data_IF_252160803969
#
_entry.id   IF_252160803969
#
_cell.length_a   1.000
_cell.length_b   1.000
_cell.length_c   1.000
_cell.angle_alpha   90.00
_cell.angle_beta   90.00
_cell.angle_gamma   90.00
#
_symmetry.space_group_name_H-M   'P 1'
#
loop_
_entity.id
_entity.type
_entity.pdbx_description
1 polymer ?
#
# COMPACT_ATOMS: atom_id res chain seq x y z
N UNK A 1 8.41 15.59 11.28
CA UNK A 1 9.22 15.82 10.51
C UNK A 1 10.07 15.18 10.16
N UNK A 2 11.32 15.15 9.42
CA UNK A 2 12.70 14.26 9.85
C UNK A 2 13.42 15.76 9.80
N UNK A 3 14.59 15.75 10.70
CA UNK A 3 15.10 16.59 11.14
C UNK A 3 16.27 16.24 11.01
N UNK A 4 17.55 17.28 10.27
CA UNK A 4 18.83 16.62 10.75
C UNK A 4 19.44 17.86 11.63
N UNK A 5 19.92 17.64 12.84
CA UNK A 5 20.61 18.55 13.54
C UNK A 5 22.19 18.10 14.34
N UNK A 6 23.06 18.96 13.83
CA UNK A 6 24.22 18.04 14.24
C UNK A 6 24.95 16.91 13.64
N UNK A 7 24.18 16.23 12.35
CA UNK A 7 24.44 14.71 11.78
C UNK A 7 23.55 14.05 12.49
N UNK A 8 22.54 14.18 13.81
CA UNK A 8 21.76 13.59 14.10
C UNK A 8 20.68 13.37 13.88
N UNK A 9 19.73 12.74 13.13
CA UNK A 9 18.38 12.46 12.66
C UNK A 9 17.77 12.33 13.67
N UNK A 10 16.96 13.11 13.82
CA UNK A 10 16.11 13.09 14.63
C UNK A 10 14.35 13.24 14.05
N UNK A 11 12.96 12.73 14.85
CA UNK A 11 11.78 12.97 14.40
C UNK A 11 11.56 14.24 15.46
N UNK A 12 11.09 15.55 15.09
CA UNK A 12 10.50 16.65 15.57
C UNK A 12 8.82 16.46 15.50
N UNK A 13 8.31 16.68 16.00
CA UNK A 13 6.75 16.85 16.07
C UNK A 13 6.98 18.66 15.22
N UNK A 14 5.94 18.95 14.12
CA UNK A 14 5.78 20.58 13.84
C UNK A 14 4.62 20.23 13.67
N UNK A 15 4.08 21.90 13.41
CA UNK A 15 2.43 22.31 13.09
C UNK A 15 2.58 21.84 11.40
N UNK A 16 1.71 21.82 11.00
CA UNK A 16 1.06 20.92 9.53
C UNK A 16 0.36 22.04 8.90
N UNK A 17 0.57 22.75 7.70
CA UNK A 17 -0.54 23.52 7.41
C UNK A 17 -1.04 22.62 6.30
N UNK A 18 -2.21 22.13 6.43
CA UNK A 18 -2.85 21.61 5.32
C UNK A 18 -2.60 21.87 3.89
N UNK A 19 -3.14 23.33 3.47
CA UNK A 19 -2.78 23.93 2.35
C UNK A 19 -1.26 23.69 1.80
N UNK A 20 -0.49 23.45 2.44
CA UNK A 20 1.23 22.96 1.55
C UNK A 20 1.19 21.46 1.21
N UNK A 21 0.23 20.23 1.66
CA UNK A 21 0.36 19.10 1.56
C UNK A 21 -0.99 18.55 0.81
N UNK A 22 -2.60 19.28 0.21
CA UNK A 22 -3.19 18.74 0.08
C UNK A 22 -3.37 19.35 -1.29
N UNK A 23 -3.21 19.03 -2.69
CA UNK A 23 -2.92 19.38 -4.28
C UNK A 23 -4.81 19.30 -5.17
N UNK A 24 -4.48 20.33 -5.40
CA UNK A 24 -5.98 19.79 -6.50
C UNK A 24 -5.92 20.63 -7.89
N UNK A 25 -5.18 19.39 -8.75
CA UNK A 25 -4.03 20.16 -10.09
C UNK A 25 -5.86 20.14 -10.42
N UNK A 26 -5.47 21.44 -11.94
CA UNK A 26 -6.97 22.00 -12.65
C UNK A 26 -6.37 21.29 -14.11
N UNK A 27 -6.96 20.48 -14.77
CA UNK A 27 -7.29 20.11 -16.35
C UNK A 27 -7.99 20.91 -17.12
N UNK A 28 -7.73 20.86 -18.71
CA UNK A 28 -8.12 21.48 -19.16
C UNK A 28 -10.26 21.12 -19.54
N UNK A 29 -10.93 21.61 -19.68
CA UNK A 29 -12.54 21.03 -19.44
C UNK A 29 -13.10 21.62 -20.91
N UNK A 30 -13.78 19.98 -20.63
CA UNK A 30 -14.50 19.88 -22.13
C UNK A 30 -13.72 19.04 -23.23
N UNK A 31 -13.15 17.93 -22.37
CA UNK A 31 -11.91 16.76 -23.16
C UNK A 31 -12.92 15.45 -23.42
N UNK A 32 -12.29 14.83 -24.41
CA UNK A 32 -13.04 13.64 -23.96
C UNK A 32 -12.54 12.72 -22.42
N UNK A 33 -12.83 11.28 -22.25
CA UNK A 33 -12.47 10.48 -21.27
C UNK A 33 -11.61 9.95 -21.55
N UNK A 34 -11.13 9.50 -22.66
CA UNK A 34 -9.77 8.97 -23.04
C UNK A 34 -8.44 10.22 -22.70
N UNK A 35 -9.12 11.46 -23.07
CA UNK A 35 -7.84 12.61 -22.75
C UNK A 35 -7.80 12.87 -21.66
N UNK A 36 -9.18 12.81 -20.22
CA UNK A 36 -8.77 12.51 -18.76
C UNK A 36 -7.93 11.62 -18.59
N UNK A 37 -7.77 10.38 -18.70
CA UNK A 37 -7.05 9.30 -18.77
C UNK A 37 -5.83 9.69 -18.91
N UNK A 38 -4.72 9.99 -20.40
CA UNK A 38 -3.79 10.50 -20.41
C UNK A 38 -3.36 11.63 -19.16
N UNK A 39 -4.31 12.73 -19.08
CA UNK A 39 -3.96 14.07 -18.21
C UNK A 39 -3.57 13.04 -16.67
N UNK A 40 -4.49 12.04 -16.42
CA UNK A 40 -4.16 11.73 -15.23
C UNK A 40 -2.78 10.58 -15.10
N UNK A 41 -2.57 9.79 -16.22
CA UNK A 41 -1.23 9.12 -16.61
C UNK A 41 0.11 10.21 -16.39
N UNK A 42 -0.11 10.70 -17.25
CA UNK A 42 1.15 12.06 -16.98
C UNK A 42 1.14 12.41 -15.49
N UNK A 43 0.10 13.16 -14.97
CA UNK A 43 -0.06 13.70 -13.72
C UNK A 43 0.72 12.62 -12.19
N UNK A 44 0.61 11.13 -12.84
CA UNK A 44 1.01 10.09 -11.80
C UNK A 44 2.59 10.37 -12.14
N UNK A 45 2.99 9.79 -13.84
CA UNK A 45 4.47 9.29 -13.65
C UNK A 45 4.86 10.61 -13.45
N UNK A 46 4.70 12.07 -13.58
CA UNK A 46 4.99 13.67 -13.18
C UNK A 46 5.45 13.04 -11.50
N UNK A 47 4.31 12.78 -10.22
CA UNK A 47 4.44 12.41 -9.13
C UNK A 47 5.55 11.42 -8.47
N UNK A 48 5.38 10.52 -9.29
CA UNK A 48 6.35 9.55 -9.20
C UNK A 48 8.15 9.63 -9.60
N UNK A 49 7.87 10.84 -9.98
CA UNK A 49 9.46 11.17 -10.19
C UNK A 49 10.05 12.39 -9.35
N UNK A 50 8.91 13.12 -9.09
CA UNK A 50 9.08 14.46 -7.76
C UNK A 50 9.26 13.77 -6.34
N UNK A 51 10.29 14.35 -6.24
CA UNK A 51 11.16 14.84 -4.80
C UNK A 51 9.98 15.28 -3.92
N UNK A 52 9.44 15.01 -2.99
CA UNK A 52 9.42 15.83 -1.36
C UNK A 52 10.20 16.77 -1.18
N UNK A 53 9.12 18.19 -1.34
CA UNK A 53 10.27 19.29 -0.51
C UNK A 53 10.82 19.39 0.80
N UNK A 54 11.94 20.04 0.84
CA UNK A 54 13.01 20.01 1.78
C UNK A 54 11.80 20.92 2.90
N UNK A 55 12.21 20.40 4.13
CA UNK A 55 11.36 21.19 5.07
C UNK A 55 10.10 20.89 5.57
N UNK A 56 9.41 20.25 4.93
CA UNK A 56 7.99 19.53 4.82
C UNK A 56 7.82 18.22 5.23
N UNK A 57 6.56 17.82 6.26
CA UNK A 57 6.73 16.37 6.09
C UNK A 57 6.13 15.59 5.45
N UNK A 58 6.22 14.34 5.05
CA UNK A 58 7.10 13.43 3.90
C UNK A 58 5.36 12.93 2.89
N UNK A 59 4.91 13.64 3.19
CA UNK A 59 3.48 13.13 2.38
C UNK A 59 2.37 14.62 1.99
N UNK A 60 1.74 13.91 1.10
CA UNK A 60 0.82 14.66 -0.16
C UNK A 60 -0.22 14.15 -0.43
N UNK A 61 -1.15 14.63 -0.74
CA UNK A 61 -2.93 14.52 -1.05
C UNK A 61 -2.63 14.98 -2.13
N UNK A 62 -3.34 14.32 -3.23
CA UNK A 62 -3.59 14.79 -4.67
C UNK A 62 -5.05 14.62 -4.89
N UNK A 63 -6.16 15.80 -5.24
CA UNK A 63 -7.19 14.98 -5.07
C UNK A 63 -7.67 15.84 -6.77
N UNK A 64 -8.13 14.56 -7.22
CA UNK A 64 -8.46 14.92 -9.16
C UNK A 64 -10.04 14.79 -9.78
N UNK A 65 -10.44 16.08 -9.50
CA UNK A 65 -11.97 16.31 -9.51
C UNK A 65 -12.72 16.01 -11.50
N UNK A 66 -11.91 15.12 -11.68
CA UNK A 66 -11.82 14.99 -13.68
C UNK A 66 -12.10 13.57 -14.10
N UNK A 67 -13.15 13.30 -14.20
CA UNK A 67 -13.51 11.77 -15.00
C UNK A 67 -12.78 10.64 -15.72
N UNK A 68 -11.99 9.93 -15.07
CA UNK A 68 -11.32 8.85 -15.88
C UNK A 68 -11.92 7.63 -16.36
N UNK A 69 -12.33 6.74 -17.00
CA UNK A 69 -12.72 6.01 -17.57
C UNK A 69 -13.00 4.85 -16.49
N UNK A 70 -12.03 4.64 -15.23
CA UNK A 70 -12.81 4.02 -14.25
C UNK A 70 -13.50 4.79 -13.15
N UNK A 71 -13.06 5.82 -13.02
CA UNK A 71 -14.00 6.56 -11.73
C UNK A 71 -13.75 8.18 -11.98
N UNK A 72 -15.19 8.26 -11.36
CA UNK A 72 -15.84 10.16 -11.71
C UNK A 72 -14.67 11.05 -11.06
N UNK A 73 -13.83 10.72 -9.80
CA UNK A 73 -12.37 11.41 -9.50
C UNK A 73 -11.62 10.79 -9.23
N UNK A 74 -10.48 10.70 -8.81
CA UNK A 74 -9.67 10.05 -8.53
C UNK A 74 -8.73 10.79 -7.20
N UNK A 75 -8.16 10.39 -6.13
CA UNK A 75 -7.65 10.71 -4.89
C UNK A 75 -6.25 9.73 -4.90
N UNK A 76 -5.13 10.47 -4.58
CA UNK A 76 -3.89 10.06 -4.79
C UNK A 76 -2.74 10.56 -3.69
N UNK A 77 -2.81 9.43 -2.75
CA UNK A 77 -1.62 9.66 -1.13
C UNK A 77 -0.49 9.19 -2.24
N UNK A 78 0.32 10.18 -1.77
CA UNK A 78 1.97 10.33 -1.81
C UNK A 78 2.80 10.04 -0.82
N UNK A 79 3.29 8.98 -0.50
CA UNK A 79 3.91 8.97 1.10
C UNK A 79 4.89 8.43 0.76
N UNK A 80 6.45 8.98 1.32
CA UNK A 80 7.39 8.56 1.78
C UNK A 80 7.79 7.36 2.48
N UNK A 81 8.39 5.94 2.29
CA UNK A 81 8.68 4.82 2.22
C UNK A 81 9.27 5.11 3.88
N UNK A 82 9.99 5.55 5.01
CA UNK A 82 10.39 6.27 6.21
C UNK A 82 9.65 6.31 6.92
N UNK A 83 7.46 6.70 6.34
CA UNK A 83 6.74 6.50 7.34
C UNK A 83 6.62 5.55 7.70
N UNK A 84 6.84 4.64 6.41
CA UNK A 84 6.12 2.96 7.11
C UNK A 84 6.18 1.82 6.08
N UNK A 85 6.14 1.02 6.07
CA UNK A 85 5.90 -0.26 5.30
C UNK A 85 4.63 -0.47 5.06
N UNK A 86 4.12 -0.99 3.56
CA UNK A 86 2.43 -1.43 3.45
C UNK A 86 1.70 -1.52 4.16
N UNK A 87 2.17 -2.52 5.33
CA UNK A 87 1.41 -3.54 6.58
C UNK A 87 0.71 -2.02 7.55
N UNK A 88 2.09 -1.36 8.06
CA UNK A 88 1.68 -0.46 8.73
C UNK A 88 0.85 0.79 8.11
N UNK A 89 1.08 1.22 6.78
CA UNK A 89 0.20 2.13 6.11
C UNK A 89 -1.26 1.86 5.89
N UNK A 90 -1.13 0.86 5.41
CA UNK A 90 -2.54 0.39 5.61
C UNK A 90 -3.23 0.02 6.73
N UNK A 91 -2.69 -0.27 7.46
CA UNK A 91 -3.14 -0.29 9.23
C UNK A 91 -4.00 0.43 9.91
N UNK A 92 -2.77 1.61 9.45
CA UNK A 92 -3.36 3.33 9.87
C UNK A 92 -4.32 3.73 9.11
N UNK A 93 -4.64 3.61 8.07
CA UNK A 93 -5.40 3.91 7.00
C UNK A 93 -6.87 3.32 7.82
N UNK A 94 -6.77 2.21 7.90
CA UNK A 94 -7.99 1.09 8.24
C UNK A 94 -8.55 1.65 9.60
N UNK A 95 -7.34 1.69 10.38
CA UNK A 95 -7.30 2.38 12.14
C UNK A 95 -8.43 3.80 11.81
N UNK A 96 -8.15 4.63 10.92
CA UNK A 96 -8.97 5.93 10.65
C UNK A 96 -10.53 5.66 10.08
N UNK A 97 -10.54 4.44 9.84
CA UNK A 97 -11.93 4.36 9.04
C UNK A 97 -13.17 4.24 10.40
N UNK A 98 -14.14 4.15 9.92
CA UNK A 98 -15.29 3.55 10.57
C UNK A 98 -16.42 2.78 10.19
N UNK A 99 -17.06 2.10 10.39
CA UNK A 99 -17.97 1.47 9.62
C UNK A 99 -19.24 2.15 9.35
N UNK A 100 -19.42 1.89 7.94
CA UNK A 100 -20.31 2.70 6.81
C UNK A 100 -22.26 2.32 6.98
N UNK A 101 -22.06 1.33 8.15
CA UNK A 101 -23.30 1.03 8.77
C UNK A 101 -23.58 1.27 10.17
N UNK A 102 -22.63 1.09 10.84
CA UNK A 102 -22.87 1.88 12.45
C UNK A 102 -21.40 2.47 13.15
N UNK A 103 -21.36 3.76 12.81
CA UNK A 103 -20.09 4.25 12.72
C UNK A 103 -19.69 4.37 14.51
N UNK A 104 -20.31 4.27 15.41
CA UNK A 104 -20.25 3.71 16.59
C UNK A 104 -19.83 2.01 17.27
N UNK A 105 -19.84 1.38 16.63
CA UNK A 105 -18.86 0.09 16.25
C UNK A 105 -18.02 0.46 15.90
N UNK A 106 -16.66 -0.25 16.47
CA UNK A 106 -15.26 -0.49 16.02
C UNK A 106 -15.20 -1.38 14.73
N UNK A 107 -14.19 -1.05 13.80
CA UNK A 107 -14.22 -1.84 12.36
C UNK A 107 -13.89 -3.15 12.46
N UNK A 108 -14.79 -4.02 11.76
CA UNK A 108 -14.51 -5.54 12.46
C UNK A 108 -14.27 -5.99 10.69
N UNK A 109 -13.27 -7.22 11.16
CA UNK A 109 -12.88 -7.84 9.81
C UNK A 109 -13.72 -9.33 9.57
N UNK A 110 -14.07 -9.66 8.57
CA UNK A 110 -14.36 -10.71 8.22
C UNK A 110 -13.47 -11.98 8.94
N UNK A 111 -14.03 -12.85 9.70
CA UNK A 111 -13.12 -14.03 10.42
C UNK A 111 -13.35 -15.41 9.38
N UNK A 112 -12.63 -16.46 9.22
CA UNK A 112 -12.72 -17.44 8.47
C UNK A 112 -13.41 -18.81 9.66
N UNK A 113 -14.39 -18.83 9.56
CA UNK A 113 -14.77 -20.50 10.34
C UNK A 113 -13.79 -21.12 10.26
N UNK A 114 -13.02 -21.35 11.80
CA UNK A 114 -12.21 -22.55 11.52
C UNK A 114 -12.69 -23.74 11.67
N UNK A 115 -12.43 -24.39 10.66
CA UNK A 115 -13.03 -26.06 10.38
C UNK A 115 -12.70 -26.48 11.40
N UNK A 116 -13.79 -27.50 11.74
CA UNK A 116 -13.40 -28.76 12.76
C UNK A 116 -12.60 -29.60 12.75
N UNK A 117 -11.33 -28.90 14.06
CA UNK A 117 -9.68 -30.31 13.96
C UNK A 117 -10.38 -31.60 13.87
N UNK A 118 -10.00 -32.32 13.17
CA UNK A 118 -9.92 -33.14 13.40
C UNK A 118 -9.19 -33.68 14.62
N UNK A 119 -9.57 -34.52 15.51
CA UNK A 119 -8.61 -35.02 17.17
C UNK A 119 -7.68 -35.69 16.27
N UNK A 120 -6.92 -34.56 15.89
CA UNK A 120 -5.29 -35.48 15.91
C UNK A 120 -4.08 -35.01 17.02
N UNK A 121 -3.56 -35.93 17.25
CA UNK A 121 -2.11 -36.19 17.73
C UNK A 121 -1.58 -34.72 18.17
N UNK A 122 -1.67 -33.85 19.51
CA UNK A 122 -1.44 -32.72 19.61
C UNK A 122 0.28 -32.88 19.48
N UNK A 123 0.72 -33.80 20.03
CA UNK A 123 2.40 -33.97 20.28
C UNK A 123 3.29 -33.62 18.91
N UNK A 124 2.46 -34.93 17.94
CA UNK A 124 3.43 -34.94 16.82
C UNK A 124 3.23 -33.80 15.91
N UNK A 125 1.79 -33.19 16.04
CA UNK A 125 1.85 -31.84 15.02
C UNK A 125 2.37 -31.34 15.45
N UNK A 126 2.55 -30.67 16.81
CA UNK A 126 3.24 -29.61 17.85
C UNK A 126 5.43 -29.39 17.18
N UNK A 127 5.61 -30.49 17.32
CA UNK A 127 6.65 -30.70 17.19
C UNK A 127 7.21 -30.89 15.19
N UNK A 128 6.88 -31.66 14.76
CA UNK A 128 6.95 -31.82 13.66
C UNK A 128 6.69 -30.61 12.50
N UNK A 129 5.54 -29.39 13.32
CA UNK A 129 5.23 -27.96 12.99
C UNK A 129 6.69 -27.15 13.50
N UNK A 130 6.98 -27.36 14.80
CA UNK A 130 8.26 -26.59 15.09
C UNK A 130 9.82 -26.87 13.99
N UNK A 131 10.23 -28.27 13.85
CA UNK A 131 10.88 -28.54 13.44
C UNK A 131 10.84 -28.11 11.56
N UNK A 132 9.77 -28.03 10.89
CA UNK A 132 9.50 -27.89 9.92
C UNK A 132 9.74 -25.79 9.68
N UNK A 133 9.03 -25.73 10.62
CA UNK A 133 9.51 -23.90 11.05
C UNK A 133 10.99 -24.07 10.62
N UNK A 134 11.55 -24.27 11.87
CA UNK A 134 13.17 -24.23 11.94
C UNK A 134 13.65 -24.52 10.61
N UNK A 135 13.26 -25.65 9.96
CA UNK A 135 14.01 -25.85 8.73
C UNK A 135 13.52 -25.06 7.28
N UNK A 136 12.49 -24.58 7.60
CA UNK A 136 12.40 -23.43 6.97
C UNK A 136 12.57 -21.61 7.08
N UNK A 137 12.92 -21.48 8.39
CA UNK A 137 13.79 -20.46 8.95
C UNK A 137 14.96 -20.40 8.20
N UNK A 138 15.93 -21.63 8.78
CA UNK A 138 17.29 -21.60 8.36
C UNK A 138 18.03 -21.75 6.72
N UNK A 139 16.48 -22.77 6.41
CA UNK A 139 16.96 -22.41 4.51
C UNK A 139 16.56 -21.61 3.63
N UNK A 140 15.31 -20.35 4.46
CA UNK A 140 15.36 -19.23 4.12
C UNK A 140 16.26 -18.13 4.11
N UNK A 141 16.91 -18.54 5.62
CA UNK A 141 18.28 -17.17 6.34
C UNK A 141 19.49 -17.70 5.32
N UNK A 142 19.95 -19.03 5.21
CA UNK A 142 20.85 -19.18 4.23
C UNK A 142 20.72 -18.85 2.97
N UNK A 143 19.71 -19.00 1.90
CA UNK A 143 19.36 -18.52 0.80
C UNK A 143 19.43 -17.23 0.94
N UNK A 144 19.15 -16.37 2.11
CA UNK A 144 19.12 -14.74 1.97
C UNK A 144 20.78 -14.01 1.80
N UNK A 145 21.52 -15.32 2.84
CA UNK A 145 22.93 -14.53 2.87
C UNK A 145 23.72 -15.21 1.56
N UNK A 146 23.61 -15.83 0.47
CA UNK A 146 24.03 -16.23 -0.88
C UNK A 146 23.66 -15.08 -1.38
N UNK A 147 23.50 -14.08 -1.49
CA UNK A 147 22.75 -12.59 -2.50
C UNK A 147 21.90 -12.92 -2.91
N UNK A 148 20.34 -12.39 -2.92
CA UNK A 148 19.37 -12.26 -3.90
C UNK A 148 19.48 -12.77 -5.37
N UNK A 149 18.86 -14.00 -5.46
CA UNK A 149 18.36 -14.83 -7.11
C UNK A 149 18.13 -13.07 -7.66
N UNK A 150 18.84 -13.10 -9.33
CA UNK A 150 18.10 -11.98 -9.92
C UNK A 150 16.29 -13.19 -10.30
N UNK A 151 15.63 -12.40 -10.10
CA UNK A 151 14.81 -12.65 -10.47
C UNK A 151 13.84 -12.03 -12.03
N UNK A 152 13.12 -12.56 -12.85
CA UNK A 152 12.56 -11.98 -14.13
C UNK A 152 12.20 -9.93 -13.05
N UNK A 153 11.74 -10.06 -11.96
CA UNK A 153 11.10 -8.96 -11.30
C UNK A 153 11.98 -7.97 -10.78
N UNK A 154 13.35 -8.45 -10.41
CA UNK A 154 14.47 -7.84 -9.73
C UNK A 154 15.01 -6.93 -10.86
N UNK A 155 15.23 -5.21 -10.90
CA UNK A 155 15.85 -4.81 -12.01
C UNK A 155 17.81 -4.68 -11.74
N UNK A 156 18.50 -5.14 -12.59
CA UNK A 156 19.90 -5.11 -12.34
C UNK A 156 20.62 -4.24 -12.69
N UNK A 157 19.91 -2.82 -12.58
CA UNK A 157 20.38 -1.56 -12.42
C UNK A 157 20.18 -0.87 -11.67
N UNK A 158 20.99 0.01 -11.42
CA UNK A 158 21.47 1.01 -10.20
C UNK A 158 20.62 2.31 -10.89
N UNK A 159 20.07 2.84 -9.97
CA UNK A 159 19.18 3.82 -10.55
C UNK A 159 17.80 4.29 -11.21
N UNK A 160 17.30 2.99 -11.83
CA UNK A 160 15.98 3.13 -12.19
C UNK A 160 15.29 3.90 -11.80
N UNK A 161 15.02 4.34 -10.11
CA UNK A 161 13.96 5.07 -9.64
C UNK A 161 14.12 6.35 -9.97
N UNK A 162 14.81 7.14 -10.68
CA UNK A 162 14.75 8.46 -11.33
C UNK A 162 13.98 8.61 -12.73
N UNK A 163 13.93 7.32 -13.24
CA UNK A 163 13.60 6.82 -14.50
C UNK A 163 11.62 7.70 -14.85
N UNK A 164 11.47 7.86 -15.64
CA UNK A 164 9.37 7.91 -16.04
C UNK A 164 9.17 6.39 -15.88
N UNK A 165 8.07 6.23 -15.17
CA UNK A 165 7.59 4.78 -14.65
C UNK A 165 5.90 5.07 -14.91
N UNK A 166 5.81 4.16 -15.65
CA UNK A 166 4.56 3.96 -16.03
C UNK A 166 3.70 3.32 -15.27
N UNK A 167 2.03 3.53 -14.51
CA UNK A 167 2.03 2.66 -13.87
C UNK A 167 0.49 2.25 -14.55
N UNK A 168 0.64 0.67 -14.57
CA UNK A 168 -0.49 -0.27 -14.68
C UNK A 168 -1.45 -0.63 -13.60
N UNK A 169 -2.53 -0.70 -14.44
CA UNK A 169 -3.77 -0.54 -13.12
C UNK A 169 -4.37 -1.84 -13.55
N UNK A 170 -5.05 -2.45 -12.05
CA UNK A 170 -5.37 -3.97 -12.30
C UNK A 170 -6.59 -3.75 -11.74
N UNK A 171 -7.93 -3.91 -12.33
CA UNK A 171 -9.23 -3.99 -11.64
C UNK A 171 -9.78 -5.01 -11.47
N UNK A 172 -10.24 -5.14 -9.95
CA UNK A 172 -10.88 -6.55 -9.71
C UNK A 172 -11.77 -6.24 -9.53
N UNK A 173 -13.23 -6.81 -9.64
CA UNK A 173 -14.64 -7.30 -9.59
C UNK A 173 -14.75 -7.28 -7.86
N UNK A 174 -15.30 -6.81 -7.12
CA UNK A 174 -15.63 -6.95 -6.17
C UNK A 174 -16.65 -8.39 -6.23
N UNK A 175 -17.44 -8.53 -7.34
CA UNK A 175 -18.13 -9.74 -6.96
C UNK A 175 -17.54 -10.99 -7.01
N UNK A 176 -16.32 -10.80 -8.20
CA UNK A 176 -15.23 -11.96 -7.86
C UNK A 176 -14.56 -12.13 -6.22
N UNK A 177 -14.34 -10.54 -5.84
CA UNK A 177 -13.67 -11.02 -4.55
C UNK A 177 -15.17 -11.48 -3.28
N UNK A 178 -16.02 -11.24 -3.51
CA UNK A 178 -16.70 -11.86 -2.77
C UNK A 178 -17.23 -12.95 -2.98
N UNK A 179 -17.06 -13.64 -4.11
CA UNK A 179 -17.10 -15.24 -4.89
C UNK A 179 -16.05 -15.96 -3.90
N UNK A 180 -14.84 -15.73 -3.93
CA UNK A 180 -13.78 -16.01 -3.23
C UNK A 180 -13.88 -16.26 -1.73
N UNK A 181 -14.86 -14.94 -1.25
CA UNK A 181 -15.14 -14.71 0.14
C UNK A 181 -16.34 -16.05 0.53
N UNK A 182 -16.97 -16.25 -0.14
CA UNK A 182 -18.08 -16.78 0.40
C UNK A 182 -17.31 -18.78 -0.15
N UNK A 183 -16.45 -18.87 -0.99
CA UNK A 183 -16.13 -20.13 -1.25
C UNK A 183 -15.30 -20.76 -0.18
N UNK A 184 -14.39 -19.39 0.65
CA UNK A 184 -13.61 -19.72 2.10
C UNK A 184 -14.22 -20.12 2.80
N UNK A 185 -15.52 -19.63 2.97
CA UNK A 185 -16.58 -20.02 4.24
C UNK A 185 -15.99 -18.67 5.00
N UNK A 186 -15.71 -17.68 5.09
CA UNK A 186 -15.71 -16.32 5.50
C UNK A 186 -16.73 -15.42 5.78
N UNK A 187 -17.25 -15.96 7.19
CA UNK A 187 -18.05 -15.16 7.98
C UNK A 187 -17.99 -13.24 8.36
N UNK A 188 -18.97 -12.85 7.94
CA UNK A 188 -19.05 -11.35 8.39
C UNK A 188 -19.69 -11.22 10.55
#
# INVERSE_FOLDING_TARGET
>A
MYVENNGKKEWKRVEVKLEDHVYTPTFPSGLSLESYDKYFDDYISKLLTERFPQGKPLWEIHIINYPTSNAAANVIFKLHHALGDGYSLMGALISSMQRADNPSLPLTFPSRKRSESKRENFVTKTFSGFCNTISDLWSGTLKTMNGDVLTPIRSGNDAIEFRPATVSTMTFSLDQIKSIKDKLGVVR
#
